data_IF_008935894546
#
_entry.id   IF_008935894546
#
_cell.length_a   1.000
_cell.length_b   1.000
_cell.length_c   1.000
_cell.angle_alpha   90.00
_cell.angle_beta   90.00
_cell.angle_gamma   90.00
#
_symmetry.space_group_name_H-M   'P 1'
#
loop_
_entity.id
_entity.type
_entity.pdbx_description
1 polymer ?
#
# COMPACT_ATOMS: atom_id res chain seq x y z
N UNK A 1 9.36 -3.97 -17.60
CA UNK A 1 10.62 -4.33 -17.16
C UNK A 1 10.70 -5.44 -17.79
N UNK A 2 12.00 -5.08 -18.77
CA UNK A 2 12.54 -6.24 -19.82
C UNK A 2 14.19 -6.29 -19.92
N UNK A 3 14.74 -6.52 -17.93
CA UNK A 3 15.82 -6.89 -17.57
C UNK A 3 15.13 -8.09 -16.97
N UNK A 4 16.39 -9.27 -17.81
CA UNK A 4 16.33 -10.42 -17.38
C UNK A 4 16.70 -11.05 -15.52
N UNK A 5 17.54 -10.45 -15.09
CA UNK A 5 17.71 -10.22 -13.54
C UNK A 5 17.16 -9.61 -12.91
N UNK A 6 15.97 -9.00 -13.42
CA UNK A 6 14.97 -8.46 -12.50
C UNK A 6 13.65 -9.36 -12.06
N UNK A 7 13.11 -9.68 -11.39
CA UNK A 7 11.95 -10.85 -10.73
C UNK A 7 11.27 -9.69 -10.23
N UNK A 8 9.55 -9.78 -10.99
CA UNK A 8 8.50 -9.11 -9.80
C UNK A 8 7.62 -10.00 -9.45
N UNK A 9 7.13 -9.98 -8.10
CA UNK A 9 6.24 -10.24 -7.50
C UNK A 9 5.26 -10.06 -6.49
N UNK A 10 3.79 -10.00 -6.63
CA UNK A 10 2.87 -9.16 -5.61
C UNK A 10 2.95 -9.95 -4.88
N UNK A 11 2.46 -9.34 -3.33
CA UNK A 11 3.07 -9.77 -1.44
C UNK A 11 1.27 -10.23 -1.93
N UNK A 12 1.26 -10.95 -0.93
CA UNK A 12 -0.10 -11.82 -0.49
C UNK A 12 -0.62 -10.44 -0.01
N UNK A 13 -2.25 -10.63 -0.18
CA UNK A 13 -3.06 -9.45 -0.17
C UNK A 13 -2.39 -7.71 -0.86
N UNK A 14 -1.97 -7.55 -1.91
CA UNK A 14 -1.70 -6.67 -2.97
C UNK A 14 -3.20 -6.27 -2.88
N UNK A 15 -2.95 -4.75 -2.79
CA UNK A 15 -4.70 -3.80 -3.42
C UNK A 15 -4.57 -3.75 -4.57
N UNK A 16 -5.44 -4.24 -5.12
CA UNK A 16 -6.07 -4.51 -6.77
C UNK A 16 -6.88 -3.19 -6.90
N UNK A 17 -6.67 -2.55 -7.74
CA UNK A 17 -7.37 -1.07 -7.92
C UNK A 17 -7.42 -1.56 -9.65
N UNK A 18 -8.87 -1.67 -9.58
CA UNK A 18 -9.46 -2.25 -11.62
C UNK A 18 -9.70 -0.76 -11.85
N UNK A 19 -9.15 -0.84 -13.22
CA UNK A 19 -9.46 0.44 -14.12
C UNK A 19 -10.94 0.37 -14.88
N UNK A 20 -11.15 1.38 -14.25
CA UNK A 20 -13.14 1.40 -15.21
C UNK A 20 -13.11 2.46 -16.34
N UNK A 21 -14.38 2.26 -16.82
CA UNK A 21 -14.69 3.32 -17.64
C UNK A 21 -16.16 3.21 -17.71
N UNK A 22 -16.53 4.65 -18.41
CA UNK A 22 -18.23 4.72 -17.82
C UNK A 22 -18.25 6.07 -18.92
N UNK A 23 -19.40 6.35 -19.20
CA UNK A 23 -19.79 7.16 -20.25
C UNK A 23 -20.59 8.68 -18.88
N UNK A 24 -20.31 9.50 -19.82
CA UNK A 24 -20.44 10.69 -19.17
C UNK A 24 -22.33 10.92 -19.16
N UNK A 25 -23.02 11.35 -18.40
CA UNK A 25 -24.83 11.25 -18.38
C UNK A 25 -24.77 12.18 -19.92
N UNK A 26 -24.18 13.50 -19.97
CA UNK A 26 -24.55 14.22 -20.77
C UNK A 26 -23.55 13.94 -22.14
N UNK A 27 -22.88 12.89 -22.51
CA UNK A 27 -21.95 13.12 -23.37
C UNK A 27 -22.85 13.04 -24.65
N UNK A 28 -22.28 13.87 -25.64
CA UNK A 28 -23.25 13.88 -26.39
C UNK A 28 -23.06 12.48 -28.22
N UNK A 29 -22.43 11.85 -27.31
CA UNK A 29 -21.41 10.76 -28.55
C UNK A 29 -21.69 9.60 -27.85
N UNK A 30 -22.84 9.36 -26.76
CA UNK A 30 -23.40 8.13 -26.04
C UNK A 30 -23.17 6.66 -26.82
N UNK A 31 -23.94 6.91 -28.24
CA UNK A 31 -23.45 5.59 -28.65
C UNK A 31 -22.01 5.15 -29.49
N UNK A 32 -21.20 6.18 -29.46
CA UNK A 32 -20.10 5.74 -30.37
C UNK A 32 -19.34 5.58 -28.52
N UNK A 33 -19.50 5.95 -27.57
CA UNK A 33 -19.02 5.66 -26.47
C UNK A 33 -18.98 4.30 -25.64
N UNK A 34 -20.54 3.45 -25.84
CA UNK A 34 -20.83 2.31 -25.54
C UNK A 34 -20.75 1.17 -26.47
N UNK A 35 -20.07 1.52 -28.25
CA UNK A 35 -20.15 0.77 -29.16
C UNK A 35 -18.27 0.65 -28.62
N UNK A 36 -17.44 1.09 -28.21
CA UNK A 36 -16.39 1.53 -27.65
C UNK A 36 -16.32 0.58 -26.35
N UNK A 37 -16.98 0.73 -25.37
CA UNK A 37 -17.02 -0.09 -24.09
C UNK A 37 -17.19 -1.20 -24.62
N UNK A 38 -17.94 -1.58 -25.21
CA UNK A 38 -18.37 -2.89 -25.56
C UNK A 38 -17.44 -3.69 -26.88
N UNK A 39 -16.25 -3.18 -27.54
CA UNK A 39 -14.98 -3.23 -28.02
C UNK A 39 -14.25 -4.28 -27.38
N UNK A 40 -13.77 -2.64 -26.13
CA UNK A 40 -13.25 -3.45 -24.90
C UNK A 40 -12.76 -4.61 -24.56
N UNK A 41 -14.61 -4.50 -24.09
CA UNK A 41 -15.00 -5.93 -23.47
C UNK A 41 -15.18 -7.12 -24.18
N UNK A 42 -15.11 -6.90 -25.37
CA UNK A 42 -15.36 -8.03 -26.34
C UNK A 42 -13.54 -9.06 -26.23
N UNK A 43 -13.76 -10.43 -26.55
CA UNK A 43 -13.05 -11.19 -26.72
C UNK A 43 -11.27 -10.27 -27.28
N UNK A 44 -11.48 -9.72 -28.85
CA UNK A 44 -11.26 -8.66 -29.06
C UNK A 44 -10.40 -8.23 -28.76
N UNK A 45 -11.13 -6.95 -27.80
CA UNK A 45 -10.51 -6.17 -27.03
C UNK A 45 -9.50 -6.37 -25.98
N UNK A 46 -10.06 -7.27 -24.91
CA UNK A 46 -9.44 -8.54 -23.87
C UNK A 46 -8.02 -9.03 -24.42
N UNK A 47 -8.17 -9.38 -25.66
CA UNK A 47 -6.71 -9.85 -25.69
C UNK A 47 -5.42 -8.92 -25.65
N UNK A 48 -5.62 -7.65 -26.40
CA UNK A 48 -4.78 -6.53 -26.47
C UNK A 48 -4.31 -6.45 -25.12
N UNK A 49 -5.20 -6.54 -24.03
CA UNK A 49 -5.05 -6.23 -22.58
C UNK A 49 -3.75 -7.98 -21.96
N UNK A 50 -4.36 -8.61 -22.79
CA UNK A 50 -3.76 -9.81 -22.42
C UNK A 50 -2.32 -9.83 -22.58
N UNK A 51 -1.58 -9.05 -23.65
CA UNK A 51 -0.32 -8.64 -24.37
C UNK A 51 0.67 -7.78 -22.97
N UNK A 52 1.90 -8.88 -22.73
CA UNK A 52 2.42 -8.65 -21.75
C UNK A 52 3.46 -6.99 -21.36
N UNK A 53 3.05 -5.94 -23.17
CA UNK A 53 3.77 -5.19 -22.89
C UNK A 53 2.95 -3.93 -22.41
N UNK A 54 1.56 -4.14 -22.46
CA UNK A 54 0.57 -3.19 -21.92
C UNK A 54 0.64 -2.52 -20.59
N UNK A 55 1.19 -4.04 -19.78
CA UNK A 55 1.20 -3.77 -18.16
C UNK A 55 0.05 -4.44 -17.59
N UNK A 56 -1.20 -4.45 -17.93
CA UNK A 56 -2.38 -4.86 -17.45
C UNK A 56 -3.19 -6.39 -17.56
N UNK A 57 -3.87 -6.19 -16.64
CA UNK A 57 -4.89 -7.56 -17.17
C UNK A 57 -5.84 -7.46 -17.51
N UNK A 58 -6.37 -8.41 -18.41
CA UNK A 58 -7.70 -8.23 -18.96
C UNK A 58 -8.73 -8.63 -17.43
N UNK A 59 -9.77 -8.51 -17.65
CA UNK A 59 -11.32 -8.78 -16.92
C UNK A 59 -11.57 -9.98 -16.89
N UNK A 60 -11.31 -10.54 -18.46
CA UNK A 60 -11.24 -12.04 -18.73
C UNK A 60 -10.48 -13.12 -18.07
N UNK A 61 -10.36 -13.86 -17.88
CA UNK A 61 -9.55 -15.25 -17.72
C UNK A 61 -8.30 -15.52 -18.42
N UNK A 62 -7.15 -15.47 -18.33
CA UNK A 62 -5.91 -15.29 -19.54
C UNK A 62 -6.31 -17.11 -19.40
N UNK A 63 -5.49 -18.06 -20.61
CA UNK A 63 -5.72 -19.13 -20.80
C UNK A 63 -4.57 -19.28 -20.03
N UNK A 64 -4.74 -21.12 -19.88
CA UNK A 64 -4.05 -21.70 -18.64
C UNK A 64 -2.88 -21.77 -18.76
N UNK A 65 -2.28 -21.84 -20.07
CA UNK A 65 -0.60 -21.58 -21.10
C UNK A 65 -0.53 -20.13 -20.84
N UNK A 66 -0.87 -19.26 -20.69
CA UNK A 66 -0.41 -18.08 -20.50
C UNK A 66 0.47 -17.71 -19.09
N UNK A 67 1.43 -17.31 -19.34
CA UNK A 67 2.67 -17.51 -18.38
C UNK A 67 2.51 -16.04 -17.08
N UNK A 68 1.28 -15.41 -17.28
CA UNK A 68 0.70 -14.43 -16.41
C UNK A 68 -0.36 -15.00 -15.65
N UNK A 69 -1.37 -16.34 -16.19
CA UNK A 69 -2.76 -16.75 -15.71
C UNK A 69 -2.25 -16.73 -14.78
N UNK A 70 -1.66 -17.64 -13.70
CA UNK A 70 -1.64 -17.61 -12.45
C UNK A 70 -1.66 -16.59 -11.94
N UNK A 71 -0.95 -15.27 -11.86
CA UNK A 71 -0.31 -14.15 -11.29
C UNK A 71 -1.66 -13.54 -11.11
N UNK A 72 -2.68 -13.35 -12.67
CA UNK A 72 -3.75 -12.71 -13.01
C UNK A 72 -5.26 -13.20 -11.42
N UNK A 73 -4.54 -14.71 -11.44
CA UNK A 73 -5.75 -15.55 -10.64
C UNK A 73 -5.88 -14.99 -9.45
N UNK A 74 -4.68 -14.69 -9.12
CA UNK A 74 -3.92 -14.23 -7.60
C UNK A 74 -4.61 -12.93 -7.20
N UNK A 75 -4.25 -11.94 -8.05
CA UNK A 75 -5.14 -11.22 -8.41
C UNK A 75 -6.30 -10.69 -8.44
N UNK A 76 -7.03 -11.09 -8.82
CA UNK A 76 -8.76 -11.51 -9.30
C UNK A 76 -9.06 -11.96 -7.32
N UNK A 77 -8.34 -12.95 -7.30
CA UNK A 77 -9.22 -13.67 -6.04
C UNK A 77 -8.91 -12.70 -4.73
N UNK A 78 -7.98 -11.44 -4.88
CA UNK A 78 -7.77 -10.65 -3.63
C UNK A 78 -9.26 -9.75 -3.36
N UNK A 79 -9.39 -9.37 -1.73
CA UNK A 79 -10.76 -9.21 -1.69
C UNK A 79 -10.55 -7.59 -2.04
N UNK A 80 -11.47 -6.84 -2.89
CA UNK A 80 -12.26 -6.09 -3.22
C UNK A 80 -11.42 -4.57 -1.86
N UNK A 81 -11.24 -3.46 -2.60
CA UNK A 81 -10.52 -2.53 -1.61
C UNK A 81 -12.19 -1.42 -1.25
N UNK A 82 -12.36 -1.54 -0.07
CA UNK A 82 -12.81 -0.83 0.48
C UNK A 82 -12.72 0.68 0.54
N UNK A 83 -13.10 0.94 -0.52
CA UNK A 83 -12.96 2.54 -0.97
C UNK A 83 -13.65 3.55 0.34
N UNK A 84 -14.68 3.59 0.55
CA UNK A 84 -14.85 4.37 1.46
C UNK A 84 -14.33 4.49 2.83
N UNK A 85 -13.17 3.05 3.52
CA UNK A 85 -13.02 3.19 4.48
C UNK A 85 -11.57 3.65 3.93
N UNK A 86 -10.99 3.74 2.97
CA UNK A 86 -9.87 4.28 2.20
C UNK A 86 -10.29 5.67 2.17
N UNK A 87 -10.79 6.49 2.27
CA UNK A 87 -11.50 7.99 1.87
C UNK A 87 -11.61 8.36 3.50
N UNK A 88 -11.97 7.58 4.65
CA UNK A 88 -12.42 7.72 5.67
C UNK A 88 -10.97 8.09 6.49
N UNK A 89 -10.22 7.37 6.27
CA UNK A 89 -9.12 6.83 6.74
C UNK A 89 -7.49 7.86 6.02
N UNK A 90 -7.85 8.56 4.80
CA UNK A 90 -7.10 9.20 3.76
C UNK A 90 -5.94 10.19 4.85
N UNK A 91 -6.40 11.05 5.65
CA UNK A 91 -6.11 12.37 6.25
C UNK A 91 -5.52 11.60 7.53
N UNK A 92 -6.17 10.80 8.37
CA UNK A 92 -5.09 10.23 9.28
C UNK A 92 -3.98 9.01 8.54
N UNK A 93 -4.57 8.30 8.00
CA UNK A 93 -3.21 7.66 7.21
C UNK A 93 -2.11 8.83 6.47
N UNK A 94 -2.36 10.05 6.14
CA UNK A 94 -1.13 10.81 5.32
C UNK A 94 -0.69 11.30 6.52
N UNK A 95 -0.87 11.95 7.77
CA UNK A 95 -0.69 12.52 8.29
C UNK A 95 0.09 11.05 9.84
N UNK A 96 -0.13 9.83 9.60
CA UNK A 96 0.76 9.22 10.11
C UNK A 96 2.10 8.61 9.41
N UNK A 97 1.98 8.78 8.13
CA UNK A 97 2.75 8.29 6.81
C UNK A 97 4.14 9.51 7.10
N UNK A 98 3.25 10.36 7.18
CA UNK A 98 4.62 11.97 7.31
C UNK A 98 4.76 11.50 8.74
N UNK A 99 4.31 11.50 9.90
CA UNK A 99 5.17 11.75 11.03
C UNK A 99 5.85 10.62 10.87
N UNK A 100 5.57 9.14 10.50
CA UNK A 100 6.21 8.47 10.99
C UNK A 100 7.43 8.00 10.56
N UNK A 101 7.29 8.15 9.09
CA UNK A 101 8.27 7.98 8.12
C UNK A 101 8.64 9.38 7.24
N UNK A 102 8.08 10.05 6.57
CA UNK A 102 8.75 10.83 5.50
C UNK A 102 9.45 12.32 6.57
N UNK A 103 9.30 12.40 7.44
CA UNK A 103 9.97 13.59 8.21
C UNK A 103 11.40 12.96 9.42
N UNK A 104 11.35 11.55 9.09
CA UNK A 104 11.74 10.89 9.68
C UNK A 104 13.07 10.07 9.29
N UNK A 105 13.03 10.03 7.73
CA UNK A 105 13.29 8.72 6.83
C UNK A 105 14.73 8.94 7.06
N UNK A 106 16.27 9.85 7.19
CA UNK A 106 16.60 9.31 7.39
C UNK A 106 17.43 8.81 8.89
N UNK A 107 16.96 8.95 9.75
CA UNK A 107 17.28 8.01 11.41
C UNK A 107 16.59 6.78 11.55
N UNK A 108 15.47 6.67 10.51
CA UNK A 108 15.35 5.28 10.80
C UNK A 108 15.64 4.68 9.45
N UNK A 109 16.22 4.86 8.40
CA UNK A 109 17.27 4.39 7.94
C UNK A 109 18.20 3.67 8.68
N UNK A 110 18.94 4.55 9.23
CA UNK A 110 20.36 4.13 10.26
C UNK A 110 19.79 3.26 11.58
N UNK A 111 18.39 3.03 12.29
CA UNK A 111 18.21 2.07 12.88
C UNK A 111 17.61 1.16 12.18
N UNK A 112 17.05 0.99 11.03
CA UNK A 112 16.88 -0.20 10.47
C UNK A 112 18.31 -0.77 9.92
N UNK A 113 19.29 -0.02 9.21
CA UNK A 113 20.86 -0.49 9.24
C UNK A 113 21.25 -1.00 10.56
N UNK A 114 21.11 -0.17 11.44
CA UNK A 114 21.59 -0.97 12.78
C UNK A 114 21.20 -2.22 13.17
N UNK A 115 19.88 -2.55 12.84
CA UNK A 115 19.18 -3.81 13.16
C UNK A 115 19.51 -4.98 12.57
N UNK A 116 19.41 -4.72 10.67
CA UNK A 116 20.10 -5.58 9.67
C UNK A 116 21.42 -6.20 10.09
N UNK A 117 22.41 -5.30 10.63
CA UNK A 117 23.78 -6.17 10.94
C UNK A 117 23.83 -5.94 12.27
N UNK A 118 23.06 -5.80 12.85
CA UNK A 118 23.15 -6.95 13.92
C UNK A 118 22.45 -8.23 14.02
N UNK A 119 21.19 -8.35 13.57
CA UNK A 119 20.76 -9.65 13.17
C UNK A 119 21.33 -10.32 12.33
N UNK A 120 22.42 -10.04 11.42
CA UNK A 120 23.52 -10.62 10.60
C UNK A 120 24.71 -11.14 11.39
N UNK A 121 24.59 -10.32 11.96
CA UNK A 121 26.30 -11.06 12.92
C UNK A 121 25.83 -12.01 14.08
N UNK A 122 24.44 -11.73 14.50
CA UNK A 122 24.15 -12.78 15.59
C UNK A 122 23.23 -14.08 14.60
N UNK A 123 23.11 -13.95 13.34
CA UNK A 123 22.24 -15.11 12.87
C UNK A 123 21.49 -15.46 13.25
N UNK A 124 20.60 -14.47 14.06
CA UNK A 124 19.32 -15.12 14.26
C UNK A 124 18.25 -13.23 14.70
N UNK A 125 16.78 -13.25 14.35
CA UNK A 125 16.02 -12.59 13.88
C UNK A 125 15.93 -11.74 15.35
N UNK A 126 15.52 -10.34 15.77
CA UNK A 126 15.28 -9.37 16.34
C UNK A 126 14.00 -8.61 16.91
N UNK A 127 12.93 -10.27 17.02
CA UNK A 127 11.59 -9.64 16.65
C UNK A 127 10.89 -8.01 17.53
N UNK A 128 11.45 -8.25 18.65
CA UNK A 128 11.22 -7.41 19.88
C UNK A 128 11.79 -6.05 19.34
N UNK A 129 12.50 -5.49 18.66
CA UNK A 129 13.84 -4.64 18.04
C UNK A 129 12.63 -3.82 17.07
N UNK A 130 12.25 -4.68 16.05
CA UNK A 130 11.74 -5.23 15.09
C UNK A 130 10.23 -3.93 15.55
N UNK A 131 9.90 -4.93 16.37
CA UNK A 131 8.01 -4.39 16.97
C UNK A 131 8.33 -2.42 17.34
N UNK A 132 9.41 -2.26 18.13
CA UNK A 132 9.68 -0.89 18.32
C UNK A 132 9.91 0.26 16.85
N UNK A 133 9.94 -0.93 16.04
CA UNK A 133 10.66 0.38 14.45
C UNK A 133 9.07 0.01 13.59
N UNK A 134 8.22 -0.90 13.98
CA UNK A 134 7.17 -1.19 13.29
C UNK A 134 5.64 -0.65 13.54
N UNK A 135 5.76 -0.62 14.79
CA UNK A 135 4.25 -0.54 15.50
C UNK A 135 4.15 0.84 15.64
N UNK A 136 2.46 1.43 15.46
CA UNK A 136 1.98 2.45 15.60
C UNK A 136 1.16 3.01 16.63
N UNK A 137 0.96 4.45 16.66
CA UNK A 137 0.31 4.77 17.93
C UNK A 137 -1.23 4.69 17.84
N UNK A 138 -2.01 4.01 16.58
CA UNK A 138 -2.98 4.31 16.36
C UNK A 138 -3.94 2.88 16.57
N UNK A 139 -4.97 2.57 17.70
CA UNK A 139 -5.73 1.26 17.23
C UNK A 139 -6.52 1.21 16.72
N UNK A 140 -6.74 -0.53 16.33
CA UNK A 140 -7.51 -0.57 14.92
C UNK A 140 -8.37 -0.29 15.06
N UNK A 141 -9.63 0.33 16.36
CA UNK A 141 -10.73 0.62 16.42
C UNK A 141 -10.80 1.78 16.69
N UNK A 142 -10.06 2.96 16.76
CA UNK A 142 -10.00 4.68 16.66
C UNK A 142 -9.81 4.70 15.10
N UNK A 143 -9.02 3.55 14.51
CA UNK A 143 -8.87 3.88 13.01
C UNK A 143 -10.34 3.65 12.42
N UNK A 144 -11.05 2.86 12.79
CA UNK A 144 -12.99 2.51 12.18
C UNK A 144 -13.74 3.84 12.47
N UNK A 145 -13.22 4.55 13.51
CA UNK A 145 -14.35 5.54 14.67
C UNK A 145 -14.59 6.48 13.79
N UNK A 146 -15.28 7.41 13.24
CA UNK A 146 -15.70 8.14 12.07
C UNK A 146 -15.96 9.42 12.91
N UNK A 147 -15.97 9.44 14.27
CA UNK A 147 -15.84 11.01 14.92
C UNK A 147 -14.69 10.82 15.10
N UNK A 148 -13.87 10.51 15.79
CA UNK A 148 -12.62 9.85 15.53
C UNK A 148 -11.87 10.87 14.04
N UNK A 149 -11.94 10.13 13.06
CA UNK A 149 -11.57 10.40 12.30
C UNK A 149 -11.93 11.88 11.69
N UNK A 150 -13.06 12.16 11.63
CA UNK A 150 -13.51 13.63 11.69
C UNK A 150 -12.67 14.49 12.23
N UNK A 151 -12.14 14.49 13.42
CA UNK A 151 -11.59 15.26 14.36
C UNK A 151 -10.03 15.77 13.63
N UNK A 152 -9.68 14.95 12.70
CA UNK A 152 -8.23 15.31 11.56
C UNK A 152 -8.91 16.43 10.39
N UNK A 153 -10.03 17.05 10.01
CA UNK A 153 -10.44 17.95 9.97
C UNK A 153 -9.89 19.31 10.69
N UNK A 154 -9.75 19.25 11.90
CA UNK A 154 -9.85 20.64 12.74
C UNK A 154 -7.62 20.11 12.74
N UNK A 155 -7.71 21.60 12.08
CA UNK A 155 -5.90 21.52 12.15
C UNK A 155 -5.10 21.76 13.73
N UNK A 156 -5.80 22.39 14.66
CA UNK A 156 -5.39 21.95 16.26
C UNK A 156 -5.30 20.64 16.77
N UNK A 157 -6.43 19.90 16.38
CA UNK A 157 -6.25 18.55 16.53
C UNK A 157 -5.15 17.44 16.01
N UNK A 158 -5.10 18.12 14.97
CA UNK A 158 -4.02 17.01 14.07
C UNK A 158 -2.88 17.36 13.68
N UNK A 159 -2.54 18.95 14.45
CA UNK A 159 -0.95 19.37 15.17
C UNK A 159 -0.49 18.60 15.91
N UNK A 160 -1.58 18.65 17.33
CA UNK A 160 -1.23 17.88 18.40
C UNK A 160 -1.04 16.45 18.65
N UNK A 161 -2.43 15.54 17.57
CA UNK A 161 -1.91 14.22 17.50
C UNK A 161 -0.46 14.02 16.91
N UNK A 162 -0.02 14.76 16.25
CA UNK A 162 1.52 14.70 15.35
C UNK A 162 2.35 14.37 16.04
N UNK A 163 2.46 15.86 17.12
CA UNK A 163 2.70 16.02 18.15
C UNK A 163 3.65 14.57 19.01
N UNK A 164 2.18 14.40 19.51
CA UNK A 164 2.35 12.96 20.42
C UNK A 164 2.98 11.59 19.80
N UNK A 165 2.64 11.70 18.29
CA UNK A 165 2.96 10.86 17.55
C UNK A 165 4.48 10.85 17.19
N UNK A 166 5.03 12.11 16.74
CA UNK A 166 6.89 12.00 16.84
C UNK A 166 7.32 11.83 17.73
N UNK A 167 6.73 12.04 19.57
CA UNK A 167 7.47 11.47 20.52
C UNK A 167 7.56 9.74 21.12
N UNK A 168 6.33 9.41 20.55
CA UNK A 168 6.15 8.02 20.71
C UNK A 168 6.99 7.26 19.52
N UNK A 169 7.09 7.83 17.93
CA UNK A 169 7.79 6.97 16.99
C UNK A 169 9.47 7.63 17.79
N UNK A 170 9.89 8.80 18.39
CA UNK A 170 10.96 8.91 18.94
C UNK A 170 11.70 7.95 20.14
N UNK A 171 10.98 8.36 21.28
CA UNK A 171 10.92 7.19 21.96
C UNK A 171 11.47 5.53 21.68
N UNK A 172 10.61 5.25 20.98
CA UNK A 172 10.27 4.15 20.56
C UNK A 172 12.12 3.44 19.58
N UNK A 173 11.84 4.56 18.63
CA UNK A 173 13.04 4.35 18.03
C UNK A 173 14.69 4.29 19.04
N UNK A 174 14.59 5.40 19.86
CA UNK A 174 15.98 5.55 20.80
C UNK A 174 15.95 4.21 21.86
N UNK A 175 14.61 3.48 22.10
CA UNK A 175 15.18 2.11 22.56
C UNK A 175 14.93 1.42 22.05
N UNK A 176 14.71 0.94 20.76
CA UNK A 176 15.56 -0.32 19.91
C UNK A 176 16.94 0.16 19.71
N UNK A 177 17.62 1.36 18.79
CA UNK A 177 18.94 2.00 19.80
C UNK A 177 19.74 1.00 20.53
N UNK A 178 19.21 1.87 21.68
CA UNK A 178 19.69 1.35 23.16
C UNK A 178 19.52 -0.22 23.11
N UNK A 179 18.55 -0.73 22.77
CA UNK A 179 18.55 -2.45 23.07
C UNK A 179 19.53 -3.19 22.12
N UNK A 180 19.82 -2.22 20.90
CA UNK A 180 21.27 -2.81 19.45
C UNK A 180 22.14 -2.59 20.56
N UNK A 181 22.80 -1.53 21.01
CA UNK A 181 24.08 -1.30 21.61
C UNK A 181 23.95 -2.21 22.72
N UNK A 182 23.51 -2.56 23.53
CA UNK A 182 23.39 -3.75 24.50
C UNK A 182 23.68 -5.28 23.95
N UNK A 183 23.31 -5.06 22.75
CA UNK A 183 24.16 -6.62 22.38
C UNK A 183 25.26 -6.56 21.46
N UNK A 184 26.09 -5.72 21.52
CA UNK A 184 27.38 -5.61 20.95
C UNK A 184 28.48 -5.97 21.97
#
# INVERSE_FOLDING_TARGET
LNDPHLSFTYFPRSAVSPTYVAILKKSPHADAARRFIHYLLSPKGQRILADANTGKYPVTPLAADNPRATQQQLLMNQPPLNYHLILKRQRLVQRLFDTAISFRLAQLKDAWRALHSTEARLKKPLPEIRALLTQVPVAAASSEDPVWLAQFDNKSFTEQQMMKWQLWFLNNQRLAIKKLEELK
#
